data_IF_284442299350
#
_entry.id   IF_284442299350
#
_cell.length_a   1.000
_cell.length_b   1.000
_cell.length_c   1.000
_cell.angle_alpha   90.00
_cell.angle_beta   90.00
_cell.angle_gamma   90.00
#
_symmetry.space_group_name_H-M   'P 1'
#
loop_
_entity.id
_entity.type
_entity.pdbx_description
1 polymer ?
#
# COMPACT_ATOMS: atom_id res chain seq x y z
N UNK A 1 -1.15 0.65 19.03
CA UNK A 1 -2.69 0.58 18.57
C UNK A 1 -3.00 1.94 19.55
N UNK A 2 -3.51 2.61 18.70
CA UNK A 2 -3.92 3.73 19.49
C UNK A 2 -5.52 3.83 19.41
N UNK A 3 -6.29 4.09 20.65
CA UNK A 3 -7.72 3.82 20.47
C UNK A 3 -8.46 4.68 19.66
N UNK A 4 -9.46 4.76 19.68
CA UNK A 4 -10.46 5.90 19.17
C UNK A 4 -10.51 6.77 20.18
N UNK A 5 -10.51 7.78 20.51
CA UNK A 5 -11.32 8.71 21.15
C UNK A 5 -12.92 8.97 21.60
N UNK A 6 -13.70 8.69 22.56
CA UNK A 6 -14.76 8.46 22.87
C UNK A 6 -15.54 9.30 22.23
N UNK A 7 -15.25 10.23 21.79
CA UNK A 7 -16.21 11.43 20.87
C UNK A 7 -15.85 10.79 19.45
N UNK A 8 -15.15 9.79 18.86
CA UNK A 8 -15.09 9.74 17.77
C UNK A 8 -15.56 8.45 17.61
N UNK A 9 -15.41 7.88 18.47
CA UNK A 9 -16.75 6.44 19.16
C UNK A 9 -17.81 6.53 18.72
N UNK A 10 -18.44 7.87 19.88
CA UNK A 10 -20.15 8.02 19.77
C UNK A 10 -20.35 8.01 17.89
N UNK A 11 -20.10 8.84 17.12
CA UNK A 11 -20.35 9.57 15.83
C UNK A 11 -19.96 8.51 15.39
N UNK A 12 -19.58 7.03 15.33
CA UNK A 12 -19.24 6.19 14.42
C UNK A 12 -20.01 5.00 14.98
N UNK A 13 -20.73 5.35 16.10
CA UNK A 13 -21.74 4.31 16.45
C UNK A 13 -22.92 4.94 15.74
N UNK A 14 -23.38 6.02 15.89
CA UNK A 14 -24.42 6.56 15.28
C UNK A 14 -24.83 6.66 14.13
N UNK A 15 -23.44 6.56 12.95
CA UNK A 15 -23.41 6.86 11.29
C UNK A 15 -24.17 5.56 11.16
N UNK A 16 -23.73 4.41 11.59
CA UNK A 16 -24.88 3.35 11.62
C UNK A 16 -24.29 2.50 10.38
N UNK A 17 -22.84 2.15 10.34
CA UNK A 17 -22.38 1.70 9.39
C UNK A 17 -21.57 2.92 8.02
N UNK A 18 -22.01 3.70 7.87
CA UNK A 18 -22.28 5.02 6.97
C UNK A 18 -20.58 5.35 7.59
N UNK A 19 -19.76 6.15 6.34
CA UNK A 19 -18.59 6.63 6.11
C UNK A 19 -18.97 8.39 7.40
N UNK A 20 -18.01 8.17 8.34
CA UNK A 20 -18.21 9.83 9.11
C UNK A 20 -16.97 10.76 8.66
N UNK A 21 -17.39 11.82 8.51
CA UNK A 21 -16.55 12.71 7.89
C UNK A 21 -16.61 13.95 8.86
N UNK A 22 -14.83 13.89 9.05
CA UNK A 22 -14.48 14.89 9.94
C UNK A 22 -13.73 16.06 9.35
N UNK A 23 -13.65 17.47 10.01
CA UNK A 23 -13.15 18.38 9.03
C UNK A 23 -11.93 19.02 10.03
N UNK A 24 -10.89 18.93 10.07
CA UNK A 24 -9.97 19.35 10.72
C UNK A 24 -10.82 21.14 10.43
N UNK A 25 -10.46 21.89 11.52
CA UNK A 25 -11.33 23.28 11.68
C UNK A 25 -9.71 24.23 11.75
N UNK A 26 -8.83 23.95 11.70
CA UNK A 26 -7.52 24.71 11.46
C UNK A 26 -7.11 24.59 10.16
N UNK A 27 -7.15 23.32 9.68
CA UNK A 27 -6.75 23.47 8.05
C UNK A 27 -7.58 22.94 7.45
N UNK A 28 -8.84 23.40 7.52
CA UNK A 28 -10.36 22.97 6.25
C UNK A 28 -10.03 21.36 5.42
N UNK A 29 -8.67 20.52 6.13
CA UNK A 29 -8.75 19.07 5.64
C UNK A 29 -10.15 18.02 6.21
N UNK A 30 -10.73 17.68 5.29
CA UNK A 30 -11.87 16.58 5.47
C UNK A 30 -11.05 15.27 5.60
N UNK A 31 -11.30 14.79 6.84
CA UNK A 31 -11.01 13.66 7.18
C UNK A 31 -12.36 12.40 6.59
N UNK A 32 -12.09 11.16 6.12
CA UNK A 32 -13.03 9.73 6.57
C UNK A 32 -12.77 9.02 7.41
N UNK A 33 -13.54 8.48 8.19
CA UNK A 33 -12.98 7.63 9.16
C UNK A 33 -14.65 6.20 8.51
N UNK A 34 -13.29 5.32 8.37
CA UNK A 34 -14.28 4.37 7.60
C UNK A 34 -13.77 2.53 8.41
N UNK A 35 -14.26 1.73 8.80
CA UNK A 35 -13.51 0.19 9.38
C UNK A 35 -12.55 0.12 8.41
N UNK A 36 -11.80 -0.65 9.02
CA UNK A 36 -10.34 -0.61 8.24
C UNK A 36 -10.42 -1.72 7.18
N UNK A 37 -11.07 -2.52 7.40
CA UNK A 37 -11.53 -3.69 6.49
C UNK A 37 -12.02 -3.21 5.04
N UNK A 38 -13.17 -1.93 5.16
CA UNK A 38 -13.39 -1.51 4.02
C UNK A 38 -12.23 -0.30 3.55
N UNK A 39 -11.53 0.06 4.03
CA UNK A 39 -10.11 0.81 3.50
C UNK A 39 -9.53 -0.44 3.33
N UNK A 40 -8.99 -1.42 3.42
CA UNK A 40 -8.08 -2.48 2.75
C UNK A 40 -8.96 -2.78 1.70
N UNK A 41 -10.43 -2.84 1.28
CA UNK A 41 -10.90 -3.16 0.18
C UNK A 41 -11.42 -2.37 -0.89
N UNK A 42 -11.22 -0.76 -0.84
CA UNK A 42 -11.06 0.38 -0.89
C UNK A 42 -9.40 0.51 -2.49
N UNK A 43 -8.40 0.50 -1.25
CA UNK A 43 -7.46 0.23 -1.79
C UNK A 43 -7.07 -1.09 -2.41
N UNK A 44 -7.76 -2.05 -3.48
CA UNK A 44 -7.59 -2.61 -4.09
C UNK A 44 -8.21 -2.20 -5.59
N UNK A 45 -8.97 -1.06 -5.43
CA UNK A 45 -9.85 -0.35 -6.62
C UNK A 45 -8.73 1.22 -6.34
N UNK A 46 -7.74 1.67 -6.02
CA UNK A 46 -6.91 3.06 -6.08
C UNK A 46 -6.07 2.82 -7.33
N UNK A 47 -6.93 3.34 -8.15
CA UNK A 47 -6.48 3.81 -9.77
C UNK A 47 -5.55 5.02 -9.61
N UNK A 48 -4.86 5.40 -8.24
CA UNK A 48 -3.80 6.25 -8.24
C UNK A 48 -2.66 5.81 -8.96
N UNK A 49 -1.94 6.44 -10.06
CA UNK A 49 -0.46 5.40 -10.39
C UNK A 49 0.16 5.28 -8.98
N UNK A 50 0.97 4.47 -8.82
CA UNK A 50 1.63 3.66 -7.69
C UNK A 50 2.72 4.87 -7.89
N UNK A 51 3.66 5.29 -7.01
CA UNK A 51 5.36 6.17 -7.04
C UNK A 51 5.85 4.80 -7.25
N UNK A 52 7.40 4.91 -7.82
CA UNK A 52 8.13 4.01 -8.70
C UNK A 52 8.53 2.88 -7.37
N UNK A 53 8.99 3.62 -6.04
CA UNK A 53 8.90 2.92 -5.08
C UNK A 53 8.09 2.02 -4.42
N UNK A 54 6.54 2.21 -4.67
CA UNK A 54 5.61 1.20 -4.68
C UNK A 54 5.73 0.49 -5.12
N UNK A 55 5.80 0.41 -6.50
CA UNK A 55 5.41 0.03 -7.61
C UNK A 55 6.66 -1.29 -7.62
N UNK A 56 7.77 -0.78 -7.35
CA UNK A 56 9.12 -1.36 -7.22
C UNK A 56 8.90 -2.63 -6.11
N UNK A 57 8.49 -2.31 -5.05
CA UNK A 57 7.73 -2.79 -3.25
C UNK A 57 6.90 -3.76 -3.78
N UNK A 58 5.82 -3.80 -4.50
CA UNK A 58 4.97 -4.39 -5.48
C UNK A 58 5.44 -5.84 -6.00
N UNK A 59 6.33 -5.11 -6.88
CA UNK A 59 6.40 -6.21 -7.77
C UNK A 59 7.97 -7.23 -7.39
N UNK A 60 8.57 -6.56 -6.06
CA UNK A 60 8.84 -7.31 -5.51
C UNK A 60 8.58 -8.77 -4.56
N UNK A 61 7.11 -8.03 -4.15
CA UNK A 61 6.68 -9.06 -3.06
C UNK A 61 5.44 -9.79 -3.93
N UNK A 62 5.59 -9.54 -5.27
CA UNK A 62 4.58 -10.69 -5.95
C UNK A 62 5.73 -11.15 -6.49
N UNK A 63 7.09 -11.09 -6.76
CA UNK A 63 7.95 -12.07 -7.34
C UNK A 63 8.01 -13.02 -6.15
N UNK A 64 8.46 -12.89 -4.69
CA UNK A 64 8.45 -13.86 -3.61
C UNK A 64 7.44 -14.65 -3.37
N UNK A 65 6.77 -14.14 -3.48
CA UNK A 65 5.25 -14.88 -3.45
C UNK A 65 5.04 -15.71 -4.77
N UNK A 66 5.48 -15.56 -5.82
CA UNK A 66 5.51 -16.61 -6.96
C UNK A 66 6.76 -17.16 -6.89
N UNK A 67 7.73 -17.03 -5.48
CA UNK A 67 8.82 -18.33 -5.57
C UNK A 67 9.97 -17.75 -6.36
N UNK A 68 10.08 -16.41 -6.57
CA UNK A 68 10.99 -15.83 -7.72
C UNK A 68 12.46 -16.22 -5.97
N UNK A 69 12.63 -15.55 -5.05
CA UNK A 69 13.17 -16.31 -4.05
C UNK A 69 14.29 -17.77 -3.98
N UNK A 70 13.61 -18.24 -4.58
CA UNK A 70 14.01 -19.69 -4.87
C UNK A 70 15.22 -19.96 -5.13
N UNK A 71 16.14 -20.72 -5.08
CA UNK A 71 17.26 -20.96 -5.50
C UNK A 71 17.36 -21.68 -7.33
N UNK A 72 16.22 -22.29 -7.53
CA UNK A 72 15.96 -22.46 -8.70
C UNK A 72 15.48 -21.59 -9.91
N UNK A 73 15.18 -20.69 -8.65
CA UNK A 73 14.98 -19.23 -9.68
C UNK A 73 16.03 -17.97 -10.03
N UNK A 74 17.26 -18.70 -9.51
CA UNK A 74 18.47 -17.93 -9.71
C UNK A 74 19.12 -17.88 -10.72
N UNK A 75 18.67 -19.28 -12.09
CA UNK A 75 19.49 -19.41 -13.05
C UNK A 75 18.89 -17.90 -14.16
N UNK A 76 17.91 -17.33 -14.03
CA UNK A 76 17.67 -16.20 -14.96
C UNK A 76 18.35 -15.16 -13.97
N UNK A 77 18.98 -14.79 -12.82
CA UNK A 77 19.92 -13.63 -12.75
C UNK A 77 21.24 -14.13 -13.54
N UNK A 78 21.18 -15.64 -14.02
CA UNK A 78 22.38 -15.36 -14.31
C UNK A 78 22.27 -15.28 -16.11
N UNK A 79 21.37 -15.65 -16.88
CA UNK A 79 21.07 -15.41 -17.84
C UNK A 79 20.33 -13.84 -18.59
N UNK A 80 20.46 -12.54 -17.12
CA UNK A 80 20.09 -11.28 -17.28
C UNK A 80 21.13 -10.74 -18.53
N UNK A 81 21.17 -10.35 -19.82
CA UNK A 81 22.03 -9.77 -20.52
C UNK A 81 22.35 -8.39 -20.41
N UNK A 82 21.86 -8.00 -19.03
CA UNK A 82 21.70 -6.47 -18.89
C UNK A 82 23.41 -6.53 -17.53
N UNK A 83 23.21 -7.67 -16.91
CA UNK A 83 24.84 -7.97 -15.92
C UNK A 83 26.30 -7.93 -16.55
N UNK A 84 25.72 -8.42 -18.05
CA UNK A 84 27.12 -8.49 -18.95
C UNK A 84 27.43 -6.71 -19.66
N UNK A 85 26.45 -5.72 -19.54
CA UNK A 85 27.00 -4.61 -19.74
C UNK A 85 26.75 -3.48 -18.66
N UNK A 86 26.88 -4.03 -17.61
CA UNK A 86 27.70 -3.60 -16.59
C UNK A 86 29.20 -3.51 -16.11
N UNK A 87 30.01 -3.09 -16.93
CA UNK A 87 31.37 -2.30 -17.25
C UNK A 87 31.44 -1.61 -16.24
N UNK A 88 32.46 -2.37 -15.15
CA UNK A 88 33.28 -1.91 -13.74
C UNK A 88 33.87 -0.28 -14.11
N UNK A 89 33.97 0.84 -15.06
CA UNK A 89 34.65 1.54 -15.69
C UNK A 89 33.74 2.65 -16.60
N UNK A 90 32.84 3.58 -15.53
CA UNK A 90 32.40 4.82 -15.82
C UNK A 90 32.07 5.61 -14.91
#
# INVERSE_FOLDING_TARGET
MTIIPKEIQQIVRASKGHPVRLTDPKTHVEYIVLPAEIFDQMKLYDDTPLRDDEMQNLLIRAGLRAGWDEEEMDIYNELDPRRDNEDPTR
#
